data_IF_812039549183
#
_entry.id   IF_812039549183
#
_cell.length_a   1.000
_cell.length_b   1.000
_cell.length_c   1.000
_cell.angle_alpha   90.00
_cell.angle_beta   90.00
_cell.angle_gamma   90.00
#
_symmetry.space_group_name_H-M   'P 1'
#
loop_
_entity.id
_entity.type
_entity.pdbx_description
1 polymer ?
#
# COMPACT_ATOMS: atom_id res chain seq x y z
N UNK A 1 -21.96 18.03 26.47
CA UNK A 1 -22.16 18.16 24.87
C UNK A 1 -23.75 18.38 25.31
N UNK A 2 -23.84 19.91 25.08
CA UNK A 2 -25.23 20.03 24.77
C UNK A 2 -25.65 20.09 22.93
N UNK A 3 -27.39 20.10 22.82
CA UNK A 3 -27.76 20.04 21.64
C UNK A 3 -26.93 20.71 20.60
N UNK A 4 -27.48 21.98 21.18
CA UNK A 4 -26.29 22.80 20.66
C UNK A 4 -25.10 22.88 19.43
N UNK A 5 -24.23 22.23 20.63
CA UNK A 5 -22.70 21.66 19.98
C UNK A 5 -22.81 20.63 19.05
N UNK A 6 -23.84 19.89 18.96
CA UNK A 6 -24.07 19.34 18.09
C UNK A 6 -24.48 19.37 16.79
N UNK A 7 -25.65 20.98 16.88
CA UNK A 7 -26.42 20.89 15.81
C UNK A 7 -25.17 22.52 14.91
N UNK A 8 -24.12 22.74 15.40
CA UNK A 8 -23.05 23.76 15.04
C UNK A 8 -21.92 22.75 14.13
N UNK A 9 -21.88 21.64 14.49
CA UNK A 9 -21.00 19.99 13.61
C UNK A 9 -21.43 19.96 12.75
N UNK A 10 -22.60 19.83 12.47
CA UNK A 10 -23.98 19.33 10.88
C UNK A 10 -23.82 20.18 10.39
N UNK A 11 -24.00 21.21 10.50
CA UNK A 11 -24.30 22.43 9.67
C UNK A 11 -23.65 23.38 9.14
N UNK A 12 -21.79 22.86 9.48
CA UNK A 12 -20.88 23.47 8.88
C UNK A 12 -20.25 22.66 7.73
N UNK A 13 -21.41 23.01 6.20
CA UNK A 13 -20.59 22.59 5.09
C UNK A 13 -19.28 22.78 5.18
N UNK A 14 -18.20 22.13 5.26
CA UNK A 14 -16.88 22.35 4.69
C UNK A 14 -17.25 22.73 3.03
N UNK A 15 -17.20 23.97 2.58
CA UNK A 15 -16.77 24.31 1.08
C UNK A 15 -15.61 23.99 0.55
N UNK A 16 -15.60 22.89 0.17
CA UNK A 16 -14.18 22.39 -0.49
C UNK A 16 -13.80 22.89 -2.01
N UNK A 17 -14.63 24.14 -2.09
CA UNK A 17 -13.85 25.46 -3.22
C UNK A 17 -12.56 26.32 -2.67
N UNK A 18 -11.46 25.58 -2.69
CA UNK A 18 -10.15 25.98 -2.61
C UNK A 18 -9.55 25.13 -2.98
N UNK A 19 -9.29 24.08 -3.44
CA UNK A 19 -7.79 23.56 -3.30
C UNK A 19 -7.14 24.18 -4.87
N UNK A 20 -5.68 24.73 -4.29
CA UNK A 20 -4.86 25.16 -5.29
C UNK A 20 -4.85 24.25 -6.27
N UNK A 21 -4.76 24.60 -7.46
CA UNK A 21 -4.76 23.87 -9.02
C UNK A 21 -3.09 23.87 -9.07
N UNK A 22 -2.45 22.73 -8.61
CA UNK A 22 -1.35 22.40 -9.41
C UNK A 22 -2.46 21.86 -11.38
N UNK A 23 -1.18 22.91 -11.81
CA UNK A 23 -1.67 22.40 -13.24
C UNK A 23 -1.49 21.09 -13.32
N UNK A 24 -2.55 20.28 -13.86
CA UNK A 24 -3.55 19.26 -14.44
C UNK A 24 -2.82 19.61 -16.19
N UNK A 25 -1.53 19.14 -15.81
CA UNK A 25 -0.93 18.66 -17.52
C UNK A 25 -2.02 17.40 -17.75
N UNK A 26 -3.19 17.03 -18.73
CA UNK A 26 -3.44 16.28 -19.21
C UNK A 26 -2.99 15.70 -20.46
N UNK A 27 -1.55 15.36 -20.03
CA UNK A 27 -0.88 13.93 -20.94
C UNK A 27 -1.96 13.04 -21.46
N UNK A 28 -2.66 13.32 -22.84
CA UNK A 28 -3.09 12.77 -23.16
C UNK A 28 -2.03 11.00 -23.33
N UNK A 29 -2.75 9.89 -22.65
CA UNK A 29 -1.56 8.77 -23.02
C UNK A 29 -2.22 7.92 -24.24
N UNK A 30 -1.31 8.89 -25.26
CA UNK A 30 -1.18 7.91 -26.20
C UNK A 30 -0.66 6.49 -26.18
N UNK A 31 -1.43 5.42 -26.36
CA UNK A 31 -0.86 4.26 -26.32
C UNK A 31 -0.93 3.93 -27.69
N UNK A 32 0.44 4.49 -27.98
CA UNK A 32 1.37 3.98 -29.20
C UNK A 32 1.20 2.50 -29.38
N UNK A 33 0.40 1.64 -30.08
CA UNK A 33 0.68 0.44 -30.53
C UNK A 33 1.20 0.10 -31.36
N UNK A 34 2.30 -0.33 -30.56
CA UNK A 34 3.67 -0.47 -31.58
C UNK A 34 3.27 -1.87 -32.78
N UNK A 35 2.98 -1.45 -34.05
CA UNK A 35 3.44 -2.58 -34.75
C UNK A 35 4.75 -2.91 -35.21
N UNK A 36 5.20 -4.14 -34.91
CA UNK A 36 6.40 -4.84 -34.71
C UNK A 36 7.34 -4.71 -35.89
N UNK A 37 6.40 -4.52 -37.47
CA UNK A 37 7.15 -4.42 -38.47
C UNK A 37 7.30 -3.11 -39.17
N UNK A 38 7.12 -2.00 -38.30
CA UNK A 38 7.45 -0.43 -38.61
C UNK A 38 8.09 0.02 -37.59
N UNK A 39 8.80 -0.63 -36.71
CA UNK A 39 9.78 0.51 -36.21
C UNK A 39 11.18 0.89 -36.30
N UNK A 40 10.81 2.53 -36.81
CA UNK A 40 11.66 3.15 -37.17
C UNK A 40 12.14 3.95 -35.79
N UNK A 41 13.27 4.15 -35.52
CA UNK A 41 13.28 5.44 -34.32
C UNK A 41 13.21 6.83 -35.11
N UNK A 42 12.53 7.23 -35.20
CA UNK A 42 12.33 8.40 -35.51
C UNK A 42 13.67 9.70 -34.64
N UNK A 43 14.28 10.02 -35.59
CA UNK A 43 15.67 10.86 -35.24
C UNK A 43 15.25 12.04 -34.34
N UNK A 44 13.75 12.54 -34.71
CA UNK A 44 13.41 13.60 -33.72
C UNK A 44 13.26 13.43 -32.15
N UNK A 45 13.17 12.10 -31.86
CA UNK A 45 13.33 11.96 -30.39
C UNK A 45 15.05 12.32 -29.80
N UNK A 46 15.33 13.28 -29.04
CA UNK A 46 16.37 13.40 -28.36
C UNK A 46 16.53 12.26 -27.62
N UNK A 47 18.17 11.79 -28.40
CA UNK A 47 18.96 10.51 -27.85
C UNK A 47 19.94 11.18 -27.05
N UNK A 48 20.63 10.16 -26.15
CA UNK A 48 19.96 9.11 -25.37
C UNK A 48 18.84 9.92 -24.73
N UNK A 49 17.57 8.48 -24.35
CA UNK A 49 16.69 8.77 -23.36
C UNK A 49 17.25 9.24 -22.13
N UNK A 50 16.35 9.79 -21.32
CA UNK A 50 17.10 10.67 -19.97
C UNK A 50 17.34 8.93 -19.00
N UNK A 51 18.49 9.17 -18.04
CA UNK A 51 18.85 7.65 -17.48
C UNK A 51 17.45 8.00 -16.00
N UNK A 52 17.16 6.69 -16.14
CA UNK A 52 16.05 5.97 -15.44
C UNK A 52 15.49 6.93 -13.90
N UNK A 53 14.92 7.49 -13.67
CA UNK A 53 14.66 8.21 -12.22
C UNK A 53 14.20 7.00 -11.45
N UNK A 54 14.29 7.49 -10.24
CA UNK A 54 14.31 6.49 -8.90
C UNK A 54 12.57 5.76 -9.28
N UNK A 55 11.80 6.66 -9.48
CA UNK A 55 10.10 5.87 -10.22
C UNK A 55 10.59 5.21 -11.12
N UNK A 56 11.28 5.22 -11.76
CA UNK A 56 11.15 3.71 -12.75
C UNK A 56 12.36 2.42 -12.85
N UNK A 57 12.44 2.62 -11.54
CA UNK A 57 13.24 1.69 -10.78
C UNK A 57 12.58 0.41 -10.37
N UNK A 58 12.09 -0.13 -10.21
CA UNK A 58 11.61 -1.42 -10.50
C UNK A 58 11.29 -2.30 -9.23
N UNK A 59 12.41 -2.29 -9.39
CA UNK A 59 13.82 -3.20 -8.40
C UNK A 59 13.49 -2.27 -6.81
N UNK A 60 13.94 -1.22 -7.37
CA UNK A 60 13.94 -0.46 -6.16
C UNK A 60 12.81 -0.35 -5.29
N UNK A 61 11.57 -0.09 -5.74
CA UNK A 61 10.45 0.12 -5.79
C UNK A 61 10.00 -1.13 -4.78
N UNK A 62 10.05 -2.53 -5.50
CA UNK A 62 9.71 -4.39 -4.88
C UNK A 62 10.42 -3.96 -3.82
N UNK A 63 11.68 -3.98 -3.48
CA UNK A 63 12.82 -3.95 -2.06
C UNK A 63 12.30 -3.19 -1.44
N UNK A 64 11.82 -1.55 -1.12
CA UNK A 64 10.59 -1.24 -0.42
C UNK A 64 9.68 -1.71 0.14
N UNK A 65 8.57 -1.92 -0.94
CA UNK A 65 7.52 -2.53 -0.31
C UNK A 65 7.81 -3.59 0.52
N UNK A 66 8.64 -4.63 -0.18
CA UNK A 66 8.97 -5.85 0.72
C UNK A 66 9.81 -5.26 2.38
N UNK A 67 10.24 -4.33 2.35
CA UNK A 67 10.74 -3.77 3.64
C UNK A 67 9.62 -3.34 4.66
N UNK A 68 8.34 -2.24 3.51
CA UNK A 68 7.79 -1.73 4.61
C UNK A 68 6.28 -3.06 5.10
N UNK A 69 6.38 -3.85 4.35
CA UNK A 69 5.42 -4.78 4.44
C UNK A 69 5.82 -5.74 5.39
N UNK A 70 7.25 -5.78 5.61
CA UNK A 70 7.79 -6.80 7.02
C UNK A 70 7.94 -5.71 8.33
N UNK A 71 8.18 -4.78 8.43
CA UNK A 71 7.82 -3.76 9.23
C UNK A 71 6.24 -3.46 10.33
N UNK A 72 5.67 -3.32 9.45
CA UNK A 72 3.93 -3.49 9.15
C UNK A 72 3.11 -4.84 9.28
N UNK A 73 4.04 -5.77 8.93
CA UNK A 73 3.62 -7.12 9.46
C UNK A 73 3.71 -7.08 10.91
N UNK A 74 5.03 -6.72 11.37
CA UNK A 74 5.56 -6.88 13.06
C UNK A 74 4.24 -6.18 13.64
N UNK A 75 4.37 -5.23 13.23
CA UNK A 75 3.28 -4.50 14.14
C UNK A 75 1.82 -4.47 13.87
N UNK A 76 1.44 -5.13 12.96
CA UNK A 76 0.09 -6.30 12.88
C UNK A 76 -0.01 -7.30 14.41
N UNK A 77 1.19 -8.04 14.43
CA UNK A 77 1.46 -9.18 14.97
C UNK A 77 1.50 -8.77 16.37
N UNK A 78 2.07 -7.73 16.88
CA UNK A 78 2.02 -7.01 18.35
C UNK A 78 0.98 -6.49 18.60
N UNK A 79 0.47 -6.15 17.60
CA UNK A 79 -1.34 -5.68 18.04
C UNK A 79 -2.35 -6.61 18.23
N UNK A 80 -2.14 -7.41 17.30
CA UNK A 80 -3.14 -8.83 17.27
C UNK A 80 -2.87 -9.58 19.05
N UNK A 81 -1.73 -9.46 19.29
CA UNK A 81 -1.52 -10.32 20.74
C UNK A 81 -1.96 -9.34 21.79
N UNK A 82 -2.15 -7.92 21.55
CA UNK A 82 -2.28 -6.54 22.59
C UNK A 82 -4.14 -7.10 22.79
N UNK A 83 -4.93 -7.36 21.72
CA UNK A 83 -5.84 -8.02 21.45
C UNK A 83 -6.14 -9.22 21.98
N UNK A 84 -5.52 -10.34 21.78
CA UNK A 84 -5.92 -11.53 22.57
C UNK A 84 -5.92 -11.44 23.88
N UNK A 85 -4.67 -10.89 24.69
CA UNK A 85 -4.58 -10.66 25.76
C UNK A 85 -5.18 -9.53 26.32
N UNK A 86 -6.24 -8.75 25.51
CA UNK A 86 -7.32 -7.70 25.81
C UNK A 86 -8.08 -8.78 26.44
N UNK A 87 -8.97 -9.42 25.51
CA UNK A 87 -9.64 -10.36 25.30
C UNK A 87 -9.48 -11.27 26.54
N UNK A 88 -8.53 -11.73 26.98
CA UNK A 88 -8.33 -12.27 28.40
C UNK A 88 -8.31 -11.78 29.61
N UNK A 89 -8.31 -10.98 29.41
CA UNK A 89 -8.73 -9.82 30.52
C UNK A 89 -9.82 -9.74 30.91
N UNK A 90 -10.68 -9.38 29.92
CA UNK A 90 -12.13 -9.53 29.54
C UNK A 90 -12.77 -10.67 30.51
N UNK A 91 -12.43 -11.90 29.80
CA UNK A 91 -13.05 -13.22 29.79
C UNK A 91 -12.71 -13.22 31.57
N UNK A 92 -11.08 -13.22 32.24
CA UNK A 92 -11.05 -13.03 33.72
C UNK A 92 -12.52 -12.45 34.57
N UNK A 93 -12.32 -11.11 34.25
CA UNK A 93 -12.81 -10.28 34.60
C UNK A 93 -15.20 -10.45 35.16
N UNK A 94 -15.16 -11.07 33.68
CA UNK A 94 -16.52 -10.99 33.77
C UNK A 94 -16.96 -12.23 33.96
N UNK A 95 -16.05 -13.29 34.02
CA UNK A 95 -15.78 -14.65 34.63
C UNK A 95 -16.14 -14.05 36.57
N UNK A 96 -15.48 -13.27 37.29
CA UNK A 96 -15.59 -13.00 38.44
C UNK A 96 -16.77 -12.42 38.31
N UNK A 97 -17.03 -11.17 37.55
CA UNK A 97 -18.61 -10.51 38.15
C UNK A 97 -19.52 -11.96 37.35
N UNK A 98 -19.35 -12.92 37.21
CA UNK A 98 -20.36 -13.63 36.94
C UNK A 98 -20.62 -14.56 37.94
N UNK A 99 -19.80 -15.18 39.25
CA UNK A 99 -19.43 -15.37 40.42
C UNK A 99 -20.32 -14.90 41.25
N UNK A 100 -19.87 -13.38 41.38
CA UNK A 100 -20.63 -12.58 42.46
C UNK A 100 -21.85 -12.69 41.93
N UNK A 101 -22.65 -12.48 41.12
CA UNK A 101 -24.05 -12.16 40.56
C UNK A 101 -24.62 -13.77 40.82
N UNK A 102 -23.67 -14.99 40.73
CA UNK A 102 -24.63 -15.92 41.33
C UNK A 102 -24.51 -16.17 42.92
N UNK A 103 -23.62 -15.50 43.68
CA UNK A 103 -24.02 -15.39 45.14
C UNK A 103 -25.04 -14.29 45.34
N UNK A 104 -25.54 -13.32 44.18
CA UNK A 104 -26.62 -12.41 44.90
C UNK A 104 -27.84 -13.16 44.34
N UNK A 105 -27.73 -13.68 43.23
CA UNK A 105 -29.38 -14.50 42.95
C UNK A 105 -29.73 -15.27 43.79
N UNK A 106 -28.45 -15.91 44.57
CA UNK A 106 -28.99 -16.94 45.49
C UNK A 106 -29.60 -15.90 46.89
N UNK A 107 -28.74 -15.30 47.02
CA UNK A 107 -29.47 -13.98 48.34
C UNK A 107 -30.78 -13.46 47.97
N UNK A 108 -30.96 -12.89 46.90
CA UNK A 108 -32.55 -12.47 46.84
C UNK A 108 -33.03 -13.59 46.45
N UNK A 109 -33.14 -14.69 46.22
CA UNK A 109 -34.20 -16.09 46.10
C UNK A 109 -34.38 -16.18 47.63
N UNK A 110 -33.59 -16.33 48.58
CA UNK A 110 -33.74 -16.32 49.77
C UNK A 110 -34.67 -15.70 50.51
N UNK A 111 -34.17 -14.01 49.65
CA UNK A 111 -34.85 -12.31 50.72
C UNK A 111 -36.35 -13.06 49.77
N UNK A 112 -36.86 -13.33 48.94
CA UNK A 112 -38.18 -13.87 48.22
C UNK A 112 -39.18 -14.45 48.47
N UNK A 113 -38.27 -15.51 48.79
CA UNK A 113 -38.52 -16.58 49.68
C UNK A 113 -39.43 -16.54 50.69
N UNK A 114 -38.63 -15.93 51.89
CA UNK A 114 -38.51 -15.40 53.34
C UNK A 114 -39.77 -14.24 53.57
N UNK A 115 -39.36 -13.29 52.43
CA UNK A 115 -40.66 -11.98 52.26
C UNK A 115 -41.22 -11.64 50.87
N UNK A 116 -42.21 -12.61 50.93
CA UNK A 116 -42.68 -12.29 49.32
C UNK A 116 -43.59 -11.51 48.88
N UNK A 117 -44.19 -10.43 50.44
CA UNK A 117 -44.84 -9.28 49.59
C UNK A 117 -44.23 -8.10 49.14
N UNK A 118 -42.98 -8.29 49.30
CA UNK A 118 -41.42 -7.28 49.28
C UNK A 118 -41.47 -7.62 47.29
N UNK A 119 -42.23 -6.45 46.35
CA UNK A 119 -41.74 -6.21 45.38
C UNK A 119 -40.04 -5.73 45.19
N UNK A 120 -39.94 -5.19 45.74
CA UNK A 120 -38.31 -4.86 45.48
C UNK A 120 -37.17 -6.07 45.27
N UNK A 121 -37.41 -7.29 46.09
CA UNK A 121 -36.82 -8.01 45.77
C UNK A 121 -36.85 -8.50 44.59
N UNK A 122 -37.94 -8.94 44.13
CA UNK A 122 -38.27 -9.99 42.92
C UNK A 122 -37.94 -8.52 41.69
N UNK A 123 -38.08 -7.58 41.99
CA UNK A 123 -37.32 -6.58 40.81
C UNK A 123 -35.57 -6.50 40.72
N UNK A 124 -35.22 -6.56 42.05
CA UNK A 124 -33.66 -7.11 42.03
C UNK A 124 -33.40 -8.49 41.86
N UNK A 125 -34.03 -9.47 41.67
CA UNK A 125 -33.73 -10.37 41.21
C UNK A 125 -33.73 -10.76 39.97
N UNK A 126 -34.69 -10.12 39.18
CA UNK A 126 -35.00 -10.12 37.35
C UNK A 126 -33.66 -9.15 36.72
N UNK A 127 -33.69 -7.65 38.15
CA UNK A 127 -32.17 -7.14 36.85
C UNK A 127 -30.85 -8.37 37.43
N UNK A 128 -30.91 -8.82 38.37
CA UNK A 128 -29.84 -9.22 38.50
C UNK A 128 -29.66 -10.61 37.56
N UNK A 129 -30.63 -11.04 37.38
CA UNK A 129 -30.81 -11.98 36.17
C UNK A 129 -30.48 -11.87 34.63
N UNK A 130 -30.74 -10.44 34.17
CA UNK A 130 -30.54 -10.05 32.66
C UNK A 130 -28.95 -9.79 32.99
N UNK A 131 -28.29 -9.18 34.01
CA UNK A 131 -27.33 -8.84 33.99
C UNK A 131 -26.55 -9.56 33.94
N UNK A 132 -26.47 -11.20 34.14
CA UNK A 132 -25.98 -11.95 34.46
C UNK A 132 -26.13 -12.39 32.77
N UNK A 133 -27.77 -12.31 31.86
CA UNK A 133 -26.73 -12.71 30.71
C UNK A 133 -26.36 -12.18 29.74
N UNK A 134 -26.12 -10.38 30.02
CA UNK A 134 -24.89 -9.68 29.57
C UNK A 134 -23.63 -9.82 29.56
N UNK A 135 -23.43 -10.15 30.59
CA UNK A 135 -22.14 -10.78 31.46
C UNK A 135 -21.79 -12.58 30.13
N UNK A 136 -22.67 -12.67 30.13
CA UNK A 136 -22.50 -14.12 29.21
C UNK A 136 -22.46 -14.13 27.26
N UNK A 137 -22.99 -12.87 27.21
CA UNK A 137 -22.85 -12.13 26.03
C UNK A 137 -21.37 -11.34 25.65
N UNK A 138 -20.70 -10.79 27.00
CA UNK A 138 -19.90 -10.31 27.28
C UNK A 138 -18.34 -11.48 26.71
N UNK A 139 -19.09 -12.44 27.53
CA UNK A 139 -17.91 -13.45 27.34
C UNK A 139 -17.94 -14.37 25.93
N UNK A 140 -19.18 -14.55 25.30
CA UNK A 140 -18.94 -14.90 24.28
C UNK A 140 -18.59 -13.90 23.01
N UNK A 141 -18.66 -12.55 23.12
CA UNK A 141 -17.70 -11.58 22.42
C UNK A 141 -16.49 -11.62 22.89
N UNK A 142 -16.11 -11.99 24.17
CA UNK A 142 -14.46 -12.37 24.16
C UNK A 142 -13.95 -13.49 23.63
N UNK A 143 -14.64 -14.59 23.54
CA UNK A 143 -14.45 -15.60 22.77
C UNK A 143 -14.07 -15.43 21.57
N UNK A 144 -15.22 -14.74 20.79
CA UNK A 144 -14.91 -14.48 19.41
C UNK A 144 -13.81 -13.44 19.28
N UNK A 145 -13.48 -12.77 20.19
CA UNK A 145 -12.34 -11.58 19.92
C UNK A 145 -11.23 -12.30 19.90
N UNK A 146 -10.81 -13.25 20.22
CA UNK A 146 -9.84 -14.58 20.72
C UNK A 146 -9.69 -15.56 19.57
N UNK A 147 -10.54 -15.68 19.06
CA UNK A 147 -10.86 -16.72 18.26
C UNK A 147 -10.40 -15.72 16.41
N UNK A 148 -10.88 -14.77 16.47
CA UNK A 148 -11.01 -14.00 15.66
C UNK A 148 -9.36 -13.10 15.32
N UNK A 149 -8.38 -13.34 16.27
CA UNK A 149 -7.31 -12.40 16.50
C UNK A 149 -6.39 -13.73 16.38
N UNK A 150 -6.47 -14.88 17.01
CA UNK A 150 -6.10 -16.09 16.35
C UNK A 150 -5.81 -16.75 14.81
N UNK A 151 -7.24 -16.52 14.30
CA UNK A 151 -7.51 -16.49 12.91
C UNK A 151 -6.54 -15.47 12.06
N UNK A 152 -6.47 -14.30 12.30
CA UNK A 152 -5.89 -13.24 11.49
C UNK A 152 -4.52 -13.73 11.56
N UNK A 153 -3.93 -13.96 12.98
CA UNK A 153 -2.66 -14.32 13.42
C UNK A 153 -1.96 -15.42 11.87
N UNK A 154 -2.84 -16.44 12.04
CA UNK A 154 -2.75 -17.86 10.86
C UNK A 154 -2.46 -16.97 9.21
N UNK A 155 -3.65 -16.11 9.39
CA UNK A 155 -3.57 -15.52 8.06
C UNK A 155 -2.75 -14.65 7.67
N UNK A 156 -1.64 -13.49 8.39
CA UNK A 156 -1.17 -12.97 8.45
C UNK A 156 0.24 -13.88 8.17
N UNK A 157 0.51 -15.31 8.52
CA UNK A 157 1.49 -15.96 7.63
C UNK A 157 1.26 -15.97 6.23
N UNK A 158 0.35 -16.21 5.70
CA UNK A 158 0.70 -15.85 4.23
C UNK A 158 0.92 -14.51 3.71
N UNK A 159 1.40 -13.44 4.48
CA UNK A 159 2.01 -12.08 4.52
C UNK A 159 3.53 -12.56 3.78
N UNK A 160 3.99 -13.44 4.94
CA UNK A 160 5.59 -13.85 4.56
C UNK A 160 5.68 -14.32 3.33
N UNK A 161 4.63 -15.43 2.79
CA UNK A 161 4.60 -16.08 1.53
C UNK A 161 4.98 -15.01 0.52
N UNK A 162 4.00 -13.96 0.56
CA UNK A 162 3.98 -12.50 -0.35
C UNK A 162 5.23 -12.10 -0.57
N UNK A 163 5.38 -11.50 0.42
CA UNK A 163 7.32 -11.51 0.86
C UNK A 163 8.51 -11.86 0.16
N UNK A 164 8.26 -13.57 0.43
CA UNK A 164 9.18 -14.26 -0.48
C UNK A 164 9.02 -14.42 -1.67
N UNK A 165 7.84 -14.39 -2.14
CA UNK A 165 7.31 -14.50 -3.79
C UNK A 165 7.95 -13.13 -3.96
N UNK A 166 8.04 -11.87 -3.53
CA UNK A 166 8.20 -10.44 -4.34
C UNK A 166 10.00 -10.68 -4.41
N UNK A 167 10.88 -10.94 -3.19
CA UNK A 167 12.37 -11.45 -3.24
C UNK A 167 12.74 -12.20 -4.43
N UNK A 168 11.96 -13.60 -4.73
CA UNK A 168 11.95 -14.19 -6.22
C UNK A 168 12.21 -13.03 -7.41
N UNK A 169 10.93 -12.62 -7.11
CA UNK A 169 10.93 -11.84 -8.66
C UNK A 169 12.18 -11.19 -8.77
N UNK A 170 12.25 -10.04 -7.47
CA UNK A 170 13.31 -9.28 -7.13
C UNK A 170 14.86 -10.06 -8.19
N UNK A 171 15.11 -11.01 -7.38
CA UNK A 171 15.99 -11.84 -7.62
C UNK A 171 16.45 -12.06 -9.37
N UNK A 172 15.29 -12.72 -9.86
CA UNK A 172 15.27 -12.78 -11.54
C UNK A 172 15.19 -11.40 -11.64
N UNK A 173 14.92 -10.51 -11.62
CA UNK A 173 14.77 -9.16 -12.29
C UNK A 173 16.29 -8.81 -12.16
N UNK A 174 17.35 -8.75 -11.18
CA UNK A 174 18.14 -8.27 -11.30
C UNK A 174 19.11 -9.11 -12.00
N UNK A 175 18.75 -10.43 -11.92
CA UNK A 175 19.78 -11.40 -13.02
C UNK A 175 19.19 -11.08 -14.41
N UNK A 176 18.53 -10.90 -15.02
CA UNK A 176 17.70 -10.17 -15.99
C UNK A 176 18.66 -8.92 -16.82
N UNK A 177 18.52 -7.99 -15.66
CA UNK A 177 19.14 -7.08 -15.94
C UNK A 177 20.68 -7.11 -15.89
N UNK A 178 21.27 -7.99 -14.96
CA UNK A 178 23.21 -8.41 -15.60
C UNK A 178 23.07 -9.29 -16.64
N UNK A 179 22.04 -10.05 -17.07
CA UNK A 179 22.05 -10.63 -18.18
C UNK A 179 22.52 -9.85 -19.07
N UNK A 180 21.05 -8.78 -19.39
CA UNK A 180 21.21 -7.89 -20.58
C UNK A 180 22.26 -6.88 -21.26
N UNK A 181 22.94 -6.31 -19.43
CA UNK A 181 24.39 -5.30 -19.61
C UNK A 181 25.13 -6.79 -19.91
N UNK A 182 25.36 -7.49 -19.51
CA UNK A 182 26.29 -8.81 -20.27
C UNK A 182 26.16 -8.73 -21.42
N UNK A 183 24.84 -9.23 -22.21
CA UNK A 183 24.77 -9.28 -23.57
C UNK A 183 25.25 -8.22 -24.14
N UNK A 184 24.81 -6.61 -23.56
CA UNK A 184 25.49 -5.58 -24.54
C UNK A 184 27.20 -5.31 -24.47
N UNK A 185 27.55 -5.86 -23.26
CA UNK A 185 28.86 -6.19 -22.79
C UNK A 185 29.72 -6.82 -24.18
N UNK A 186 30.05 -6.05 -25.48
CA UNK A 186 30.90 -6.85 -26.57
C UNK A 186 32.11 -7.06 -26.33
N UNK A 187 32.71 -8.00 -26.75
CA UNK A 187 34.43 -8.24 -26.74
C UNK A 187 35.35 -7.36 -27.15
N UNK A 188 34.81 -6.50 -28.00
CA UNK A 188 35.50 -5.22 -28.35
C UNK A 188 35.88 -4.08 -27.38
N UNK A 189 36.87 -3.62 -27.02
CA UNK A 189 36.89 -2.36 -26.38
C UNK A 189 36.23 -0.91 -27.24
N UNK A 190 35.35 -0.07 -26.49
CA UNK A 190 34.45 0.66 -27.20
C UNK A 190 35.66 1.20 -28.11
N UNK A 191 36.80 1.61 -27.47
CA UNK A 191 38.30 2.18 -27.88
C UNK A 191 38.35 1.88 -29.68
N UNK A 192 37.81 0.69 -30.45
CA UNK A 192 38.10 0.15 -30.90
C UNK A 192 36.81 -0.22 -31.85
N UNK A 193 35.87 0.30 -31.37
CA UNK A 193 34.69 0.17 -32.16
C UNK A 193 34.76 1.22 -33.14
N UNK A 194 33.76 0.49 -34.64
CA UNK A 194 33.64 1.74 -35.82
C UNK A 194 32.63 2.97 -35.05
N UNK A 195 33.27 4.09 -35.53
CA UNK A 195 32.16 5.36 -34.81
C UNK A 195 31.05 5.24 -35.05
N UNK A 196 30.16 5.06 -34.14
CA UNK A 196 28.58 5.06 -34.20
C UNK A 196 28.46 6.23 -35.63
N UNK A 197 27.20 5.67 -36.63
CA UNK A 197 27.66 6.35 -37.57
C UNK A 197 26.13 7.45 -36.81
N UNK A 198 26.08 8.68 -37.08
CA UNK A 198 25.44 9.46 -36.49
C UNK A 198 24.30 10.03 -37.50
N UNK A 199 24.62 9.92 -38.81
CA UNK A 199 23.47 10.30 -39.74
C UNK A 199 23.83 8.83 -40.92
N UNK A 200 22.45 8.89 -41.76
CA UNK A 200 22.46 7.80 -42.72
C UNK A 200 21.92 8.82 -43.91
N UNK A 201 22.11 7.52 -45.10
CA UNK A 201 21.75 8.31 -46.77
C UNK A 201 20.27 8.78 -46.55
N UNK A 202 20.06 10.30 -46.47
CA UNK A 202 18.33 10.14 -46.39
C UNK A 202 17.64 11.15 -45.38
N UNK A 203 18.78 11.35 -44.44
CA UNK A 203 17.91 11.97 -43.10
C UNK A 203 18.21 13.33 -43.47
N UNK A 204 17.01 14.22 -43.14
CA UNK A 204 17.09 15.45 -43.86
C UNK A 204 17.32 16.59 -42.61
N UNK A 205 18.12 17.27 -42.79
CA UNK A 205 18.62 18.08 -41.45
C UNK A 205 19.76 19.15 -42.45
N UNK A 206 19.49 20.39 -41.99
CA UNK A 206 19.58 21.97 -42.56
C UNK A 206 21.14 21.99 -41.75
N UNK A 207 22.19 21.05 -41.68
CA UNK A 207 23.45 21.24 -40.95
C UNK A 207 24.72 20.49 -41.70
N UNK A 208 23.94 19.56 -43.04
CA UNK A 208 24.26 19.02 -43.84
C UNK A 208 24.67 20.17 -45.06
N UNK A 209 26.30 20.31 -45.22
CA UNK A 209 26.72 21.80 -45.77
C UNK A 209 25.77 21.12 -47.51
N UNK A 210 25.08 22.10 -48.01
CA UNK A 210 24.42 21.71 -49.53
C UNK A 210 25.70 21.97 -50.40
N UNK A 211 25.46 21.57 -52.00
CA UNK A 211 26.59 21.63 -52.51
C UNK A 211 26.83 23.06 -53.15
N UNK A 212 25.63 24.23 -52.93
CA UNK A 212 26.08 25.22 -53.03
C UNK A 212 27.09 25.72 -51.86
N UNK A 213 26.64 25.66 -50.63
CA UNK A 213 27.61 25.74 -49.55
C UNK A 213 29.14 25.28 -49.74
N UNK A 214 28.86 24.24 -50.40
CA UNK A 214 30.62 23.50 -50.91
C UNK A 214 31.34 24.47 -51.59
N UNK A 215 30.52 24.70 -53.27
CA UNK A 215 30.61 25.76 -54.01
C UNK A 215 31.13 26.59 -53.28
N UNK A 216 30.71 27.45 -52.48
CA UNK A 216 30.81 28.91 -52.29
C UNK A 216 32.34 28.76 -51.13
N UNK A 217 32.27 27.34 -50.60
CA UNK A 217 33.47 27.28 -50.01
C UNK A 217 34.94 27.64 -50.60
N UNK A 218 34.75 26.47 -52.38
CA UNK A 218 35.72 26.02 -52.72
C UNK A 218 35.98 27.68 -53.11
N UNK A 219 34.67 28.04 -53.89
CA UNK A 219 35.41 29.81 -54.26
C UNK A 219 36.27 30.55 -53.50
N UNK A 220 35.78 30.56 -51.81
CA UNK A 220 36.39 31.24 -51.40
C UNK A 220 38.15 30.78 -51.18
N UNK A 221 38.47 29.50 -51.43
CA UNK A 221 39.65 29.17 -51.28
C UNK A 221 40.29 29.33 -52.40
N UNK A 222 39.79 29.24 -54.00
CA UNK A 222 40.31 29.06 -55.14
C UNK A 222 40.66 30.90 -55.47
N UNK A 223 40.41 31.82 -54.65
CA UNK A 223 40.84 33.61 -54.55
C UNK A 223 41.80 33.24 -53.77
N UNK A 224 42.95 33.05 -54.13
CA UNK A 224 44.29 33.64 -53.27
C UNK A 224 45.26 33.51 -54.79
#
# INVERSE_FOLDING_TARGET
>A
MTQEELDSLMNGEPDIAQVDEAPEQEEEFKKETFDPNDFRVEADKKWPPPPPTEDHKVVHQLDEVTKDTEVKGTQIFDQLEIMGDGAGKIQKQAKNLKKYLETQEELFSKLCAAFPHIQSFQNALESTQSVKDNIKEILNASDEINDASMQAMDLMQYQDIHRQKIERVINVMRALAQYMNSLFEGKIDDSKRVSSAVFIAGDNKDDVANEEDIEALIASFGAK
#
